data_IF_170919352338
#
_entry.id   IF_170919352338
#
_cell.length_a   1.000
_cell.length_b   1.000
_cell.length_c   1.000
_cell.angle_alpha   90.00
_cell.angle_beta   90.00
_cell.angle_gamma   90.00
#
_symmetry.space_group_name_H-M   'P 1'
#
loop_
_entity.id
_entity.type
_entity.pdbx_description
1 polymer ?
#
# COMPACT_ATOMS: atom_id res chain seq x y z
N UNK A 1 -0.36 9.28 -31.76
CA UNK A 1 -0.51 9.59 -29.96
C UNK A 1 -1.06 8.32 -29.85
N UNK A 2 -0.73 7.38 -28.98
CA UNK A 2 -1.31 6.59 -28.38
C UNK A 2 -2.33 6.85 -27.29
N UNK A 3 -3.86 6.23 -27.20
CA UNK A 3 -4.75 6.44 -26.25
C UNK A 3 -4.80 5.24 -25.15
N UNK A 4 -4.68 5.52 -24.24
CA UNK A 4 -4.94 5.19 -22.77
C UNK A 4 -6.77 4.66 -22.11
N UNK A 5 -7.12 3.97 -21.54
CA UNK A 5 -7.96 3.56 -20.51
C UNK A 5 -7.29 3.23 -19.54
N UNK A 6 -7.61 4.19 -18.33
CA UNK A 6 -7.62 3.94 -17.10
C UNK A 6 -8.79 3.65 -16.32
N UNK A 7 -8.44 2.70 -15.95
CA UNK A 7 -9.63 2.10 -14.61
C UNK A 7 -8.78 2.70 -12.80
N UNK A 8 -9.73 3.18 -12.68
CA UNK A 8 -9.45 3.34 -11.17
C UNK A 8 -10.26 3.10 -9.95
N UNK A 9 -10.05 2.92 -9.00
CA UNK A 9 -11.30 2.28 -7.72
C UNK A 9 -10.45 2.95 -6.47
N UNK A 10 -11.54 3.14 -5.45
CA UNK A 10 -10.80 3.51 -3.83
C UNK A 10 -11.83 2.04 -3.07
N UNK A 11 -11.26 2.28 -2.13
CA UNK A 11 -11.98 1.23 -1.25
C UNK A 11 -13.04 2.02 -0.11
N UNK A 12 -13.84 1.77 -0.07
CA UNK A 12 -15.28 2.50 0.25
C UNK A 12 -15.49 1.91 2.17
N UNK A 13 -15.16 2.34 2.72
CA UNK A 13 -15.48 1.57 3.81
C UNK A 13 -16.89 1.11 3.93
N UNK A 14 -17.49 0.04 4.83
CA UNK A 14 -18.92 -0.06 4.78
C UNK A 14 -18.88 -1.05 6.24
N UNK A 15 -19.55 -0.54 7.37
CA UNK A 15 -19.67 -0.49 8.88
C UNK A 15 -21.55 -1.13 9.31
N UNK A 16 -21.12 -1.36 10.28
CA UNK A 16 -23.00 -1.73 10.96
C UNK A 16 -22.54 -1.46 12.65
N UNK A 17 -23.52 -0.76 13.38
CA UNK A 17 -23.57 -0.34 14.35
C UNK A 17 -24.34 -1.11 15.57
N UNK A 18 -24.11 -2.49 16.00
CA UNK A 18 -25.48 -3.13 16.68
C UNK A 18 -24.45 -3.61 18.60
N UNK A 19 -25.50 -3.91 19.21
CA UNK A 19 -25.25 -4.23 20.72
C UNK A 19 -25.30 -5.19 20.60
N UNK A 20 -24.11 -6.10 21.55
CA UNK A 20 -23.97 -7.29 21.99
C UNK A 20 -24.08 -7.69 23.15
N UNK A 21 -24.63 -8.39 23.78
CA UNK A 21 -24.29 -8.88 25.21
C UNK A 21 -22.97 -9.91 25.34
N UNK A 22 -22.27 -9.37 25.90
CA UNK A 22 -21.45 -10.70 26.27
C UNK A 22 -20.59 -10.33 27.95
N UNK A 23 -19.84 -11.51 28.30
CA UNK A 23 -19.10 -11.35 29.29
C UNK A 23 -17.89 -10.62 29.25
N UNK A 24 -17.15 -10.32 28.59
CA UNK A 24 -16.03 -9.44 27.88
C UNK A 24 -15.97 -8.75 26.66
N UNK A 25 -15.31 -7.33 26.31
CA UNK A 25 -14.92 -7.22 25.00
C UNK A 25 -14.58 -7.75 24.04
N UNK A 26 -13.68 -8.69 24.35
CA UNK A 26 -13.16 -10.17 23.69
C UNK A 26 -14.53 -10.86 23.10
N UNK A 27 -15.10 -11.24 23.80
CA UNK A 27 -16.38 -11.96 23.56
C UNK A 27 -17.20 -11.18 22.81
N UNK A 28 -17.72 -10.05 22.88
CA UNK A 28 -18.35 -9.30 22.33
C UNK A 28 -17.91 -8.56 20.61
N UNK A 29 -16.43 -8.70 20.79
CA UNK A 29 -16.20 -8.88 19.47
C UNK A 29 -16.03 -10.11 18.60
N UNK A 30 -16.10 -11.07 19.21
CA UNK A 30 -16.01 -12.24 18.72
C UNK A 30 -17.30 -12.18 18.01
N UNK A 31 -18.68 -12.33 18.68
CA UNK A 31 -20.16 -12.09 18.54
C UNK A 31 -20.29 -11.49 17.22
N UNK A 32 -19.75 -9.84 17.55
CA UNK A 32 -19.77 -9.12 16.17
C UNK A 32 -19.26 -9.28 15.05
N UNK A 33 -18.15 -10.25 14.72
CA UNK A 33 -17.36 -10.52 13.70
C UNK A 33 -18.31 -11.82 13.31
N UNK A 34 -18.75 -12.88 13.95
CA UNK A 34 -19.57 -13.99 13.75
C UNK A 34 -20.88 -13.79 13.07
N UNK A 35 -21.32 -12.37 13.09
CA UNK A 35 -22.70 -11.96 13.24
C UNK A 35 -22.65 -11.83 11.23
N UNK A 36 -23.67 -12.48 10.87
CA UNK A 36 -23.37 -12.31 9.16
C UNK A 36 -24.54 -11.68 8.50
N UNK A 37 -25.40 -10.86 9.41
CA UNK A 37 -26.55 -9.77 9.31
C UNK A 37 -26.08 -8.59 8.50
N UNK A 38 -25.75 -8.29 7.40
CA UNK A 38 -25.92 -7.14 6.69
C UNK A 38 -26.84 -5.49 6.31
N UNK A 39 -27.98 -5.87 6.79
CA UNK A 39 -29.51 -5.15 6.42
C UNK A 39 -29.17 -3.73 6.94
N UNK A 40 -28.65 -3.57 8.19
CA UNK A 40 -28.59 -2.43 8.78
C UNK A 40 -27.08 -1.43 8.23
N UNK A 41 -26.33 -1.56 6.96
CA UNK A 41 -24.93 -1.58 6.58
C UNK A 41 -25.20 0.02 6.26
N UNK A 42 -24.05 0.84 6.72
CA UNK A 42 -24.07 2.30 5.90
C UNK A 42 -22.46 2.82 5.68
N UNK A 43 -22.36 3.51 4.68
CA UNK A 43 -21.08 3.68 4.08
C UNK A 43 -20.46 5.06 4.52
N UNK A 44 -18.98 4.87 4.67
CA UNK A 44 -18.06 5.77 4.94
C UNK A 44 -17.59 6.50 4.21
N UNK A 45 -18.23 7.28 3.66
CA UNK A 45 -17.88 7.87 2.32
C UNK A 45 -16.71 8.88 2.80
N UNK A 46 -16.46 9.64 4.09
CA UNK A 46 -15.68 10.46 4.37
C UNK A 46 -14.41 9.59 4.60
N UNK A 47 -14.26 8.82 5.15
CA UNK A 47 -13.10 7.71 5.17
C UNK A 47 -12.54 6.75 4.17
N UNK A 48 -13.33 6.93 3.05
CA UNK A 48 -12.60 6.37 2.07
C UNK A 48 -11.32 6.39 1.77
N UNK A 49 -10.78 5.32 1.26
CA UNK A 49 -9.24 5.08 0.75
C UNK A 49 -8.80 6.42 -0.26
N UNK A 50 -7.59 5.83 -0.60
CA UNK A 50 -7.02 6.36 -1.49
C UNK A 50 -7.58 6.15 -2.79
N UNK A 51 -7.72 7.21 -4.15
CA UNK A 51 -8.31 6.07 -5.61
C UNK A 51 -6.24 5.91 -6.10
N UNK A 52 -6.56 4.84 -6.48
CA UNK A 52 -5.42 4.08 -7.35
C UNK A 52 -5.49 3.46 -8.76
N UNK A 53 -4.77 2.69 -9.21
CA UNK A 53 -5.00 2.39 -10.50
C UNK A 53 -5.56 0.47 -10.50
N UNK A 54 -6.49 0.08 -10.77
CA UNK A 54 -6.73 -1.23 -11.08
C UNK A 54 -6.18 -1.53 -12.58
N UNK A 55 -6.60 -1.05 -13.60
CA UNK A 55 -6.20 -1.62 -14.88
C UNK A 55 -6.02 -0.39 -16.05
N UNK A 56 -5.30 -0.49 -17.21
CA UNK A 56 -4.78 -0.12 -17.91
C UNK A 56 -4.89 -1.12 -19.51
N UNK A 57 -5.37 0.03 -20.51
CA UNK A 57 -5.61 -0.46 -21.57
C UNK A 57 -4.92 0.47 -22.67
N UNK A 58 -4.17 0.23 -23.78
CA UNK A 58 -3.62 0.93 -24.98
C UNK A 58 -4.42 0.22 -25.78
N UNK A 59 -4.79 1.37 -26.90
CA UNK A 59 -5.28 1.54 -27.92
C UNK A 59 -6.85 0.78 -28.03
N UNK A 60 -7.48 1.60 -27.18
CA UNK A 60 -8.86 0.93 -27.39
C UNK A 60 -9.63 2.59 -26.40
N UNK A 61 -10.95 2.14 -26.82
CA UNK A 61 -12.13 3.08 -26.58
C UNK A 61 -12.79 3.29 -25.19
N UNK A 62 -12.69 1.62 -24.56
CA UNK A 62 -13.27 1.18 -23.32
C UNK A 62 -12.29 0.37 -22.79
N UNK A 63 -12.95 0.28 -21.52
CA UNK A 63 -11.99 -1.03 -20.49
C UNK A 63 -12.40 -2.63 -21.54
N UNK A 64 -11.20 -3.43 -21.26
CA UNK A 64 -11.24 -4.51 -21.68
C UNK A 64 -11.65 -4.68 -23.06
N UNK A 65 -11.14 -4.19 -24.01
CA UNK A 65 -10.78 -3.89 -25.24
C UNK A 65 -9.73 -3.61 -26.46
N UNK A 66 -8.53 -3.27 -24.99
CA UNK A 66 -7.73 -2.94 -25.93
C UNK A 66 -6.13 -4.10 -25.38
N UNK A 67 -5.07 -3.66 -25.62
CA UNK A 67 -3.76 -4.04 -25.27
C UNK A 67 -3.33 -3.95 -23.72
N UNK A 68 -3.97 -4.58 -22.60
CA UNK A 68 -3.68 -4.60 -21.30
C UNK A 68 -2.61 -4.23 -20.51
N UNK A 69 -1.97 -3.35 -20.22
CA UNK A 69 -0.53 -3.06 -20.03
C UNK A 69 -0.84 -2.98 -18.28
N UNK A 70 1.18 -3.53 -17.64
CA UNK A 70 0.67 -3.59 -16.19
C UNK A 70 1.27 -2.29 -15.77
N UNK A 71 0.78 -2.20 -14.71
CA UNK A 71 0.15 -1.06 -13.89
C UNK A 71 1.60 -1.00 -12.95
N UNK A 72 2.24 0.32 -13.28
CA UNK A 72 3.30 0.84 -12.80
C UNK A 72 2.98 0.40 -11.02
N UNK A 73 4.33 0.30 -10.01
CA UNK A 73 3.82 0.31 -9.11
C UNK A 73 3.73 1.24 -8.38
N UNK A 74 4.06 2.78 -8.47
CA UNK A 74 3.79 4.11 -7.88
C UNK A 74 2.04 4.46 -7.96
N UNK A 75 1.71 3.39 -8.97
CA UNK A 75 -0.17 4.39 -8.95
C UNK A 75 -1.28 3.23 -8.45
N UNK A 76 -0.20 1.97 -7.61
CA UNK A 76 -1.23 0.90 -6.86
C UNK A 76 -1.28 1.67 -5.74
N UNK A 77 -2.31 1.26 -4.84
CA UNK A 77 -2.64 1.43 -3.54
C UNK A 77 -1.59 0.98 -2.63
N UNK A 78 -1.30 2.95 -1.94
CA UNK A 78 -0.15 2.66 -0.85
C UNK A 78 0.25 1.97 0.19
N UNK A 79 -1.30 1.25 0.54
CA UNK A 79 -1.75 0.14 1.89
C UNK A 79 -0.61 -0.85 1.31
N UNK A 80 -0.76 -1.61 0.45
CA UNK A 80 -0.28 -2.47 -0.80
C UNK A 80 1.27 -2.54 -1.51
N UNK A 81 2.10 -1.37 -1.75
CA UNK A 81 2.92 -1.08 -2.10
C UNK A 81 3.81 -0.79 -0.63
N UNK A 82 3.44 -0.58 0.79
CA UNK A 82 4.04 -0.63 1.48
C UNK A 82 4.01 -2.12 2.32
N UNK A 83 2.66 -3.15 1.78
CA UNK A 83 2.76 -4.51 2.20
C UNK A 83 4.53 -5.00 1.32
N UNK A 84 4.23 -4.93 0.26
CA UNK A 84 4.67 -5.31 -1.15
C UNK A 84 6.67 -5.07 -0.20
N UNK A 85 6.56 -3.74 -0.15
CA UNK A 85 7.82 -3.54 0.47
C UNK A 85 8.25 -3.87 1.80
N UNK A 86 7.58 -4.25 2.95
CA UNK A 86 7.43 -4.72 3.54
C UNK A 86 8.02 -6.91 3.84
N UNK A 87 7.41 -6.64 3.21
CA UNK A 87 7.87 -8.25 2.56
C UNK A 87 9.52 -8.12 1.63
N UNK A 88 9.83 -7.84 1.34
CA UNK A 88 11.06 -7.25 0.99
C UNK A 88 11.48 -6.87 1.82
N UNK A 89 11.80 -6.14 2.77
CA UNK A 89 12.48 -5.35 3.79
C UNK A 89 12.86 -6.77 4.47
N UNK A 90 11.79 -7.72 4.58
CA UNK A 90 12.11 -9.03 6.20
C UNK A 90 12.96 -9.64 5.36
N UNK A 91 12.64 -10.09 3.33
CA UNK A 91 14.20 -10.91 3.01
C UNK A 91 15.20 -10.62 2.94
N UNK A 92 15.66 -8.92 2.96
CA UNK A 92 16.87 -8.57 3.03
C UNK A 92 17.26 -8.54 4.95
N UNK A 93 16.45 -8.13 5.14
CA UNK A 93 16.81 -8.68 6.73
C UNK A 93 17.50 -9.70 7.32
N UNK A 94 16.92 -11.07 6.67
CA UNK A 94 16.41 -12.44 6.61
C UNK A 94 18.16 -12.54 6.09
N UNK A 95 18.45 -11.84 4.45
CA UNK A 95 19.81 -12.11 3.99
C UNK A 95 20.88 -11.35 5.14
N UNK A 96 20.62 -10.76 5.57
CA UNK A 96 21.75 -9.90 6.91
C UNK A 96 22.04 -10.75 8.14
N UNK A 97 20.85 -11.47 8.84
CA UNK A 97 20.69 -12.47 9.91
C UNK A 97 21.22 -13.98 9.49
N UNK A 98 21.81 -14.01 8.35
CA UNK A 98 22.21 -15.48 8.64
C UNK A 98 23.74 -15.69 9.68
N UNK A 99 23.96 -16.93 10.08
CA UNK A 99 24.82 -17.10 11.36
C UNK A 99 25.86 -17.10 11.06
N UNK A 100 26.74 -17.06 9.78
CA UNK A 100 27.77 -16.68 9.19
C UNK A 100 27.85 -15.17 8.50
N UNK A 101 26.45 -14.44 9.04
CA UNK A 101 26.68 -13.19 7.92
C UNK A 101 26.73 -12.97 6.68
N UNK A 102 26.38 -11.71 5.60
CA UNK A 102 27.38 -11.68 3.99
C UNK A 102 28.61 -12.34 4.32
N UNK A 103 29.18 -12.37 3.04
CA UNK A 103 30.51 -12.25 2.80
C UNK A 103 30.83 -10.90 2.06
N UNK A 104 31.78 -10.41 2.33
CA UNK A 104 32.36 -9.10 1.06
C UNK A 104 31.94 -8.98 0.15
N UNK A 105 31.39 -10.13 -1.17
CA UNK A 105 31.05 -10.15 -2.04
C UNK A 105 29.58 -10.40 -2.21
N UNK A 106 28.79 -10.87 -1.19
CA UNK A 106 27.36 -10.70 -0.87
C UNK A 106 26.94 -9.21 -0.41
N UNK A 107 28.30 -9.02 0.39
CA UNK A 107 27.55 -7.29 1.09
C UNK A 107 27.15 -6.11 0.10
N UNK A 108 28.67 -6.60 -0.89
CA UNK A 108 28.21 -4.92 -1.67
C UNK A 108 27.07 -5.73 -3.04
N UNK A 109 26.67 -6.91 -3.05
CA UNK A 109 25.27 -7.00 -4.02
C UNK A 109 24.38 -7.02 -3.09
N UNK A 110 24.42 -7.08 -1.52
CA UNK A 110 22.91 -6.72 -1.03
C UNK A 110 23.01 -5.13 -0.40
N UNK A 111 23.90 -4.03 -0.57
CA UNK A 111 23.92 -3.08 -0.02
C UNK A 111 22.80 -2.15 -0.84
N UNK A 112 23.15 -2.43 -2.20
CA UNK A 112 22.48 -2.20 -3.35
C UNK A 112 20.60 -1.79 -3.16
N UNK A 113 20.44 -3.06 -3.29
CA UNK A 113 18.97 -3.44 -3.15
C UNK A 113 18.42 -2.96 -1.80
N UNK A 114 19.03 -2.73 -0.40
CA UNK A 114 18.52 -2.20 0.82
C UNK A 114 18.33 -1.13 0.01
N UNK A 115 19.29 0.15 -0.21
CA UNK A 115 19.58 1.10 -0.82
C UNK A 115 18.19 1.89 -1.58
N UNK A 116 17.53 0.69 -2.37
CA UNK A 116 16.84 1.13 -3.36
C UNK A 116 15.55 0.54 -2.87
N UNK A 117 15.22 -0.18 -1.52
CA UNK A 117 14.18 -0.54 -0.78
C UNK A 117 14.05 0.92 0.28
N UNK A 118 14.70 1.26 0.77
CA UNK A 118 14.45 2.90 1.60
C UNK A 118 14.29 3.66 0.73
N UNK A 119 14.86 3.70 -0.62
CA UNK A 119 14.07 5.10 -1.10
C UNK A 119 12.99 4.93 -1.96
N UNK A 120 12.67 3.67 -1.98
CA UNK A 120 11.14 3.09 -2.14
C UNK A 120 10.05 4.09 -0.92
N UNK A 121 10.73 3.37 -0.07
CA UNK A 121 10.04 3.84 1.28
C UNK A 121 9.70 5.13 1.52
N UNK A 122 11.03 6.01 1.30
CA UNK A 122 10.78 7.42 1.04
C UNK A 122 9.85 8.16 -0.03
N UNK A 123 9.63 7.72 -1.11
CA UNK A 123 8.59 7.72 -1.85
C UNK A 123 7.80 7.42 -1.80
N UNK A 124 7.02 6.56 -0.86
CA UNK A 124 5.61 5.90 -0.39
C UNK A 124 5.62 6.50 0.80
N UNK A 125 6.00 7.35 1.54
CA UNK A 125 5.98 8.12 2.58
C UNK A 125 5.74 9.10 2.48
N UNK A 126 5.73 9.94 1.24
CA UNK A 126 5.83 11.67 0.61
C UNK A 126 6.96 12.23 1.43
N UNK A 127 8.05 11.42 2.07
CA UNK A 127 8.99 12.07 2.02
C UNK A 127 10.03 12.18 0.43
N UNK A 128 9.74 13.68 0.12
CA UNK A 128 11.03 13.93 -0.97
C UNK A 128 12.03 13.45 0.30
N UNK A 129 12.98 13.11 -0.64
CA UNK A 129 14.27 12.88 0.10
C UNK A 129 15.27 14.51 0.86
N UNK A 130 14.90 14.81 1.93
CA UNK A 130 15.15 16.12 2.77
C UNK A 130 16.54 15.58 2.75
N UNK A 131 17.56 16.21 1.88
CA UNK A 131 18.66 16.59 2.62
C UNK A 131 19.05 17.40 3.55
N UNK A 132 19.63 17.06 4.68
CA UNK A 132 19.77 17.40 5.65
C UNK A 132 20.37 19.36 5.15
N UNK A 133 19.47 20.36 5.24
CA UNK A 133 20.15 21.51 4.81
C UNK A 133 19.71 22.91 4.06
N UNK A 134 18.48 22.53 4.06
CA UNK A 134 17.86 23.70 3.75
C UNK A 134 17.46 24.80 4.74
N UNK A 135 17.33 26.28 4.96
CA UNK A 135 17.25 27.07 5.28
C UNK A 135 15.62 27.53 5.47
N UNK A 136 14.82 27.40 6.87
CA UNK A 136 13.49 27.98 6.80
C UNK A 136 13.57 28.96 6.66
N UNK A 137 12.90 29.41 4.87
CA UNK A 137 12.60 30.83 5.26
C UNK A 137 11.31 31.08 5.83
N UNK A 138 12.00 32.74 6.63
CA UNK A 138 10.83 33.14 7.47
C UNK A 138 10.00 33.97 6.41
N UNK A 139 8.13 33.41 7.19
CA UNK A 139 7.71 33.87 6.66
C UNK A 139 7.17 35.23 7.74
N UNK A 140 6.57 36.16 7.35
CA UNK A 140 6.00 37.47 7.68
C UNK A 140 5.13 37.58 9.12
#
# INVERSE_FOLDING_TARGET
>A
MSRFVIETTYHLPVYRQRVYEAASVGDACQLAIADEGWEDEDEDVDTSGETFVTGIWENADRAYQGTARMIPDAFRETIRRKADLFDRLVVLLRELAQPLGLSEVAFRRWLPSVLAALAEADAIQGRSSMLPGEPTEDMP
#
